data_IF_940830906136
#
_entry.id   IF_940830906136
#
_cell.length_a   1.000
_cell.length_b   1.000
_cell.length_c   1.000
_cell.angle_alpha   90.00
_cell.angle_beta   90.00
_cell.angle_gamma   90.00
#
_symmetry.space_group_name_H-M   'P 1'
#
loop_
_entity.id
_entity.type
_entity.pdbx_description
1 polymer ?
#
# COMPACT_ATOMS: atom_id res chain seq x y z
N UNK A 1 -32.50 -57.63 9.62
CA UNK A 1 -31.36 -56.41 9.97
C UNK A 1 -30.48 -56.18 8.56
N UNK A 2 -31.32 -55.29 8.20
CA UNK A 2 -30.40 -54.01 7.55
C UNK A 2 -28.94 -53.85 7.51
N UNK A 3 -28.13 -54.12 6.48
CA UNK A 3 -27.00 -53.41 6.03
C UNK A 3 -26.93 -52.68 4.81
N UNK A 4 -26.94 -51.63 4.73
CA UNK A 4 -26.94 -50.86 3.77
C UNK A 4 -26.36 -49.32 4.07
N UNK A 5 -25.40 -48.62 3.07
CA UNK A 5 -24.89 -47.25 3.35
C UNK A 5 -23.06 -47.26 3.41
N UNK A 6 -22.48 -46.68 2.73
CA UNK A 6 -22.09 -46.08 1.15
C UNK A 6 -20.71 -46.01 0.88
N UNK A 7 -20.59 -45.54 -0.52
CA UNK A 7 -19.85 -46.28 -1.53
C UNK A 7 -18.64 -45.31 -1.28
N UNK A 8 -17.15 -46.24 -2.04
CA UNK A 8 -16.31 -45.82 -2.26
C UNK A 8 -16.31 -45.65 -3.76
N UNK A 9 -15.94 -44.80 -4.51
CA UNK A 9 -15.20 -44.42 -6.09
C UNK A 9 -14.85 -43.03 -5.73
N UNK A 10 -13.62 -42.30 -6.06
CA UNK A 10 -12.60 -42.55 -7.09
C UNK A 10 -12.72 -42.80 -8.63
N UNK A 11 -12.58 -41.48 -9.47
CA UNK A 11 -11.67 -41.20 -10.14
C UNK A 11 -12.94 -40.98 -11.20
N UNK A 12 -12.45 -39.63 -11.92
CA UNK A 12 -12.21 -39.30 -13.29
C UNK A 12 -13.04 -38.16 -13.86
N UNK A 13 -12.15 -36.69 -14.29
CA UNK A 13 -11.87 -36.24 -15.48
C UNK A 13 -12.59 -36.10 -16.28
N UNK A 14 -13.20 -34.61 -16.38
CA UNK A 14 -13.69 -33.32 -17.53
C UNK A 14 -12.36 -32.96 -17.30
N UNK A 15 -11.28 -32.86 -18.32
CA UNK A 15 -11.21 -32.54 -19.67
C UNK A 15 -10.64 -31.32 -20.23
N UNK A 16 -9.19 -30.65 -19.90
CA UNK A 16 -8.12 -30.70 -20.68
C UNK A 16 -8.46 -30.30 -21.85
N UNK A 17 -7.87 -28.87 -22.30
CA UNK A 17 -6.95 -28.50 -23.22
C UNK A 17 -7.85 -27.88 -24.38
N UNK A 18 -8.03 -26.40 -24.33
CA UNK A 18 -6.95 -25.69 -25.71
C UNK A 18 -6.38 -24.45 -25.25
N UNK A 19 -5.15 -25.17 -25.40
CA UNK A 19 -3.83 -24.24 -25.87
C UNK A 19 -3.60 -23.00 -27.02
N UNK A 20 -2.84 -22.10 -26.71
CA UNK A 20 -2.58 -20.87 -27.47
C UNK A 20 -3.35 -19.77 -27.09
N UNK A 21 -2.56 -19.01 -28.30
CA UNK A 21 -2.94 -17.52 -28.26
C UNK A 21 -2.37 -16.41 -26.91
N UNK A 22 -0.91 -16.27 -27.27
CA UNK A 22 -0.14 -15.15 -28.10
C UNK A 22 -0.48 -14.10 -27.16
N UNK A 23 1.00 -13.68 -27.03
CA UNK A 23 1.05 -11.82 -26.65
C UNK A 23 0.74 -10.85 -27.51
N UNK A 24 0.17 -9.85 -26.43
CA UNK A 24 0.23 -8.05 -27.42
C UNK A 24 -0.81 -7.49 -27.57
N UNK A 25 -1.08 -6.59 -27.05
CA UNK A 25 -1.41 -5.69 -27.71
C UNK A 25 -1.15 -4.02 -27.20
N UNK A 26 -0.38 -3.58 -27.52
CA UNK A 26 0.50 -2.07 -27.13
C UNK A 26 0.53 -1.51 -26.21
N UNK A 27 1.01 -1.04 -25.35
CA UNK A 27 1.46 0.64 -24.69
C UNK A 27 2.28 0.94 -25.54
N UNK A 28 2.25 1.91 -26.82
CA UNK A 28 3.31 2.64 -26.91
C UNK A 28 4.35 3.69 -25.81
N UNK A 29 5.12 3.07 -25.41
CA UNK A 29 5.80 4.18 -24.44
C UNK A 29 6.49 3.45 -23.23
N UNK A 30 6.84 2.60 -22.95
CA UNK A 30 6.54 2.01 -21.60
C UNK A 30 8.07 1.62 -21.18
N UNK A 31 8.84 0.66 -22.44
CA UNK A 31 10.19 0.21 -22.48
C UNK A 31 10.59 -1.16 -21.42
N UNK A 32 9.11 -1.87 -21.37
CA UNK A 32 9.60 -2.86 -20.41
C UNK A 32 9.27 -4.21 -20.91
N UNK A 33 9.78 -5.17 -20.55
CA UNK A 33 9.69 -6.67 -21.35
C UNK A 33 8.95 -7.67 -21.01
N UNK A 34 7.53 -8.53 -21.69
CA UNK A 34 7.34 -9.23 -20.96
C UNK A 34 6.65 -10.60 -19.81
N UNK A 35 8.14 -10.26 -18.97
CA UNK A 35 7.64 -11.64 -18.36
C UNK A 35 8.06 -11.30 -16.70
N UNK A 36 7.50 -10.76 -15.99
CA UNK A 36 7.81 -10.17 -14.36
C UNK A 36 7.26 -11.15 -13.71
N UNK A 37 8.03 -11.54 -12.53
CA UNK A 37 7.22 -12.70 -11.53
C UNK A 37 7.00 -11.60 -10.24
N UNK A 38 6.03 -11.45 -9.66
CA UNK A 38 6.30 -10.13 -8.64
C UNK A 38 6.63 -11.09 -7.36
N UNK A 39 7.35 -10.63 -6.50
CA UNK A 39 7.67 -10.62 -5.20
C UNK A 39 6.69 -10.38 -4.15
N UNK A 40 5.72 -10.10 -3.75
CA UNK A 40 5.00 -9.26 -2.91
C UNK A 40 5.15 -9.28 -1.21
N UNK A 41 5.12 -8.48 -0.69
CA UNK A 41 4.93 -7.87 0.67
C UNK A 41 3.63 -7.23 1.44
N UNK A 42 3.25 -7.44 2.44
CA UNK A 42 1.66 -6.89 2.52
C UNK A 42 1.91 -6.43 4.00
N UNK A 43 1.31 -4.57 4.22
CA UNK A 43 1.25 -4.76 5.90
C UNK A 43 -0.46 -5.04 6.03
N UNK A 44 -0.93 -5.71 6.35
CA UNK A 44 -2.11 -6.06 6.73
C UNK A 44 -2.43 -5.93 8.43
N UNK A 45 -3.72 -4.50 8.26
CA UNK A 45 -4.53 -4.73 9.87
C UNK A 45 -5.09 -5.64 9.97
N UNK A 46 -5.28 -6.68 11.04
CA UNK A 46 -5.94 -7.89 11.09
C UNK A 46 -6.10 -8.13 12.52
N UNK A 47 -7.34 -7.70 13.17
CA UNK A 47 -8.13 -7.92 13.78
C UNK A 47 -9.35 -7.75 14.27
N UNK A 48 -10.89 -8.51 13.93
CA UNK A 48 -11.54 -8.83 15.28
C UNK A 48 -11.99 -10.20 14.30
N UNK A 49 -11.73 -10.89 14.99
CA UNK A 49 -12.60 -12.52 14.56
C UNK A 49 -14.26 -11.73 14.56
N UNK A 50 -14.83 -12.64 13.34
CA UNK A 50 -16.81 -13.07 13.58
C UNK A 50 -16.47 -14.58 12.78
N UNK A 51 -16.81 -15.55 13.64
CA UNK A 51 -16.82 -16.77 12.34
C UNK A 51 -18.72 -16.43 12.02
N UNK A 52 -19.10 -16.02 10.59
CA UNK A 52 -20.41 -16.14 10.28
C UNK A 52 -20.16 -15.87 8.77
N UNK A 53 -20.51 -17.15 8.42
CA UNK A 53 -21.17 -17.35 7.04
C UNK A 53 -20.53 -17.10 5.66
N UNK A 54 -20.38 -18.34 4.54
CA UNK A 54 -20.05 -17.85 3.17
C UNK A 54 -21.05 -16.91 2.61
N UNK A 55 -20.79 -15.70 3.04
CA UNK A 55 -21.75 -14.45 2.48
C UNK A 55 -20.73 -14.53 1.20
N UNK A 56 -21.53 -14.04 -0.09
CA UNK A 56 -21.23 -13.93 -1.37
C UNK A 56 -20.30 -13.36 -1.97
N UNK A 57 -19.49 -14.09 -2.51
CA UNK A 57 -18.09 -13.35 -3.69
C UNK A 57 -19.18 -13.39 -5.17
N UNK A 58 -19.41 -11.91 -4.79
CA UNK A 58 -20.46 -11.52 -5.90
C UNK A 58 -20.62 -9.66 -5.59
N UNK A 59 -19.78 -9.02 -4.92
CA UNK A 59 -20.05 -7.62 -5.54
C UNK A 59 -18.66 -6.70 -5.04
N UNK A 60 -17.84 -6.54 -6.44
CA UNK A 60 -16.80 -5.70 -6.27
C UNK A 60 -16.55 -4.73 -5.08
N UNK A 61 -15.62 -4.19 -4.82
CA UNK A 61 -15.26 -3.16 -3.48
C UNK A 61 -14.97 -2.01 -4.55
N UNK A 62 -15.99 -0.59 -4.55
CA UNK A 62 -15.20 0.36 -5.24
C UNK A 62 -13.77 0.76 -4.25
N UNK A 63 -12.74 1.35 -5.66
CA UNK A 63 -11.59 1.95 -4.72
C UNK A 63 -12.51 3.09 -3.23
N UNK A 64 -11.62 3.08 -2.29
CA UNK A 64 -11.46 3.52 -1.23
C UNK A 64 -11.38 5.08 -1.65
N UNK A 65 -10.02 4.88 -1.42
CA UNK A 65 -9.10 6.43 -2.11
C UNK A 65 -9.75 7.52 -2.87
N UNK A 66 -9.44 8.51 -2.43
CA UNK A 66 -10.25 9.83 -3.28
C UNK A 66 -8.92 10.50 -3.71
N UNK A 67 -7.74 10.48 -2.99
CA UNK A 67 -6.26 11.07 -3.12
C UNK A 67 -5.78 10.47 -4.33
N UNK A 68 -4.88 11.23 -5.09
CA UNK A 68 -4.01 11.04 -6.15
C UNK A 68 -3.00 12.00 -5.81
N UNK A 69 -2.16 11.23 -4.67
CA UNK A 69 -0.93 11.93 -4.41
C UNK A 69 0.01 11.81 -5.43
N UNK A 70 1.46 12.36 -5.46
CA UNK A 70 2.70 12.22 -5.62
C UNK A 70 3.72 12.40 -4.58
N UNK A 71 5.18 12.42 -5.52
CA UNK A 71 6.35 12.27 -4.57
C UNK A 71 7.12 13.59 -4.40
N UNK A 72 6.40 14.29 -5.73
CA UNK A 72 7.31 15.67 -5.74
C UNK A 72 6.36 16.72 -5.49
N UNK A 73 6.85 18.12 -5.58
CA UNK A 73 6.04 19.35 -4.89
C UNK A 73 4.84 19.20 -4.92
N UNK A 74 3.59 19.52 -4.35
CA UNK A 74 4.52 19.98 -3.05
C UNK A 74 4.35 19.09 -1.79
N UNK A 75 4.17 17.80 -2.20
CA UNK A 75 4.38 16.75 -1.56
C UNK A 75 5.78 16.15 -0.07
N UNK A 76 6.67 16.96 -1.14
CA UNK A 76 8.50 16.60 -0.56
C UNK A 76 8.43 18.16 -0.39
N UNK A 77 7.76 19.12 0.12
CA UNK A 77 8.39 20.67 0.37
C UNK A 77 8.84 20.19 1.67
N UNK A 78 8.35 19.59 2.75
CA UNK A 78 8.97 19.85 4.09
C UNK A 78 10.14 18.47 4.61
N UNK A 79 10.22 17.86 3.22
CA UNK A 79 11.53 16.48 3.43
C UNK A 79 12.74 16.97 3.34
N UNK A 80 13.76 16.47 4.48
CA UNK A 80 14.82 17.20 5.11
C UNK A 80 15.63 17.00 3.60
N UNK A 81 16.80 18.34 3.71
CA UNK A 81 17.67 18.85 2.51
C UNK A 81 16.91 18.29 0.85
N UNK A 82 15.74 19.20 0.89
CA UNK A 82 15.14 18.75 0.13
C UNK A 82 14.92 17.39 -0.96
N UNK A 83 14.98 16.49 0.00
CA UNK A 83 14.82 14.91 -0.53
C UNK A 83 13.31 14.16 -1.17
N UNK A 84 13.29 13.72 -1.91
CA UNK A 84 12.38 12.92 -2.42
C UNK A 84 11.27 12.53 -1.10
N UNK A 85 9.88 12.90 -0.99
CA UNK A 85 9.02 12.24 -0.22
C UNK A 85 9.03 10.95 0.10
N UNK A 86 9.12 10.04 -1.56
CA UNK A 86 9.26 8.34 -1.33
C UNK A 86 7.48 7.76 -1.38
N UNK A 87 7.84 6.77 -2.00
CA UNK A 87 6.18 6.05 -2.52
C UNK A 87 5.78 5.63 -1.20
N UNK A 88 6.79 4.96 -0.09
CA UNK A 88 6.16 4.70 1.06
C UNK A 88 5.76 5.73 1.84
N UNK A 89 6.03 6.95 2.07
CA UNK A 89 5.45 8.11 2.87
C UNK A 89 3.73 8.47 2.37
N UNK A 90 4.19 8.29 0.84
CA UNK A 90 2.81 8.91 0.21
C UNK A 90 1.76 7.87 0.50
N UNK A 91 2.19 6.66 0.26
CA UNK A 91 0.76 5.79 0.28
C UNK A 91 0.30 5.72 2.12
N UNK A 92 1.64 5.63 2.76
CA UNK A 92 0.78 6.26 4.16
C UNK A 92 0.04 7.29 4.29
N UNK A 93 0.53 8.17 4.27
CA UNK A 93 -0.55 9.96 4.04
C UNK A 93 -1.51 9.74 2.94
N UNK A 94 -1.99 9.11 2.26
CA UNK A 94 -3.25 8.79 1.45
C UNK A 94 -4.25 7.99 2.62
N UNK A 95 -3.56 6.58 3.07
CA UNK A 95 -4.35 5.80 3.96
C UNK A 95 -4.66 7.02 5.48
N UNK A 96 -3.80 7.64 5.79
CA UNK A 96 -4.16 9.21 6.72
C UNK A 96 -5.15 9.48 6.36
N UNK A 97 -5.27 10.18 5.27
CA UNK A 97 -5.90 11.32 4.80
C UNK A 97 -7.48 10.41 4.73
N UNK A 98 -7.57 9.29 4.19
CA UNK A 98 -8.80 8.33 3.93
C UNK A 98 -9.43 8.73 5.44
N UNK A 99 -8.78 7.94 6.39
CA UNK A 99 -8.88 7.99 7.97
C UNK A 99 -9.13 9.34 8.78
N UNK A 100 -8.90 10.21 8.20
CA UNK A 100 -9.00 11.67 9.16
C UNK A 100 -8.55 11.88 10.35
N UNK A 101 -7.05 10.87 10.19
CA UNK A 101 -6.55 10.58 12.05
C UNK A 101 -4.93 10.17 11.40
N UNK A 102 -4.21 11.21 12.61
CA UNK A 102 -4.51 11.22 13.48
C UNK A 102 -4.69 12.45 13.81
N UNK A 103 -4.87 13.46 14.41
CA UNK A 103 -5.11 15.06 14.54
C UNK A 103 -3.75 16.04 15.04
N UNK A 104 -2.74 14.60 15.92
CA UNK A 104 -1.57 15.18 15.86
C UNK A 104 -0.49 13.66 16.26
N UNK A 105 0.70 13.89 15.56
CA UNK A 105 1.55 12.81 15.88
C UNK A 105 1.78 12.98 17.21
N UNK A 106 2.52 11.34 17.92
CA UNK A 106 3.19 11.86 18.96
C UNK A 106 4.22 11.52 19.78
N UNK A 107 4.89 12.53 20.40
CA UNK A 107 6.71 11.92 21.05
C UNK A 107 7.62 12.33 19.82
N UNK A 108 8.81 12.21 19.69
CA UNK A 108 9.56 12.93 19.09
C UNK A 108 10.50 11.80 18.69
N UNK A 109 11.62 11.62 17.71
CA UNK A 109 12.55 10.85 17.21
C UNK A 109 13.90 11.54 16.61
N UNK A 110 14.57 10.67 16.87
CA UNK A 110 15.77 11.74 16.30
C UNK A 110 16.79 10.15 15.25
N UNK A 111 17.01 10.00 14.01
CA UNK A 111 18.03 8.94 13.64
C UNK A 111 18.98 9.32 12.79
N UNK A 112 19.43 8.44 11.92
CA UNK A 112 20.54 8.91 10.97
C UNK A 112 20.21 8.34 10.00
N UNK A 113 20.02 9.52 8.72
CA UNK A 113 20.12 8.88 7.65
C UNK A 113 21.59 9.11 6.90
N UNK A 114 21.66 7.84 6.20
CA UNK A 114 22.74 6.84 5.47
C UNK A 114 23.14 7.98 3.70
N UNK A 115 21.55 8.12 3.49
CA UNK A 115 21.71 9.21 2.32
C UNK A 115 22.41 10.48 2.41
N UNK A 116 21.70 11.13 3.99
CA UNK A 116 22.16 11.96 3.92
C UNK A 116 23.07 12.78 4.41
N UNK A 117 23.69 11.64 5.00
CA UNK A 117 24.61 11.54 6.00
C UNK A 117 24.89 11.81 7.35
N UNK A 118 23.45 12.44 7.69
CA UNK A 118 22.91 13.44 8.62
C UNK A 118 21.98 13.05 9.25
N UNK A 119 21.83 13.36 10.71
CA UNK A 119 20.41 13.29 11.43
C UNK A 119 19.11 13.59 10.78
N UNK A 120 18.04 12.86 10.94
CA UNK A 120 16.67 13.37 10.81
C UNK A 120 15.92 13.70 12.44
N UNK A 121 15.55 14.51 12.86
CA UNK A 121 15.21 15.32 14.02
C UNK A 121 13.40 15.42 13.49
N UNK A 122 12.74 15.10 14.41
CA UNK A 122 11.23 15.05 14.52
C UNK A 122 10.41 15.56 15.40
N UNK A 123 9.65 16.28 16.00
CA UNK A 123 9.28 16.38 16.79
C UNK A 123 7.25 16.04 16.36
N UNK A 124 7.01 15.08 17.13
CA UNK A 124 5.43 14.81 16.55
C UNK A 124 4.57 15.35 17.10
N UNK A 125 5.05 15.74 18.36
CA UNK A 125 3.79 16.71 19.43
C UNK A 125 3.21 18.04 18.67
N UNK A 126 4.47 18.97 17.70
CA UNK A 126 4.56 19.98 16.95
C UNK A 126 3.25 19.68 15.55
N UNK A 127 3.58 18.29 15.41
CA UNK A 127 2.62 18.41 13.85
C UNK A 127 1.24 17.90 14.25
N UNK A 128 0.93 18.73 13.89
CA UNK A 128 -1.10 19.59 13.66
C UNK A 128 -1.20 18.90 12.26
N UNK A 129 -1.95 18.17 12.19
CA UNK A 129 -2.49 17.53 10.88
C UNK A 129 -4.05 18.20 10.39
N UNK A 130 -4.21 19.12 10.20
CA UNK A 130 -5.45 19.29 9.17
C UNK A 130 -5.64 18.94 8.16
N UNK A 131 -7.13 18.17 8.70
CA UNK A 131 -7.49 16.93 7.61
C UNK A 131 -8.42 18.01 6.11
N UNK A 132 -8.79 19.07 6.88
CA UNK A 132 -9.76 19.81 6.08
C UNK A 132 -9.12 20.96 4.65
N UNK A 133 -7.69 20.84 5.62
CA UNK A 133 -6.85 21.90 4.13
C UNK A 133 -6.37 20.74 3.26
N UNK A 134 -6.51 19.43 3.61
CA UNK A 134 -6.23 18.42 2.35
C UNK A 134 -7.01 18.25 0.78
N UNK A 135 -6.57 18.23 -0.31
CA UNK A 135 -7.40 18.43 -1.48
C UNK A 135 -6.85 16.66 -1.45
N UNK A 136 -8.13 16.21 -3.06
CA UNK A 136 -7.85 15.11 -3.08
C UNK A 136 -6.80 15.31 -4.34
N UNK A 137 -6.14 16.16 -5.25
CA UNK A 137 -5.28 16.53 -5.56
C UNK A 137 -4.88 17.55 -5.89
N UNK A 138 -3.41 18.10 -6.07
CA UNK A 138 -2.34 19.15 -6.07
C UNK A 138 -1.93 19.49 -7.41
N UNK A 139 -2.69 20.23 -8.36
CA UNK A 139 -2.38 20.49 -9.31
C UNK A 139 -2.02 21.95 -9.68
N UNK A 140 -0.77 22.25 -10.19
CA UNK A 140 -0.32 23.85 -10.47
C UNK A 140 -0.93 24.68 -10.33
N UNK A 141 -1.24 25.77 -9.41
CA UNK A 141 -1.51 26.44 -9.92
C UNK A 141 -3.26 26.62 -9.03
N UNK A 142 -3.84 25.21 -8.41
CA UNK A 142 -5.59 24.80 -7.97
C UNK A 142 -5.07 24.61 -6.47
N UNK A 143 -3.90 25.02 -5.57
CA UNK A 143 -4.00 24.85 -4.11
C UNK A 143 -3.61 26.11 -3.16
N UNK A 144 -4.06 26.42 -1.88
CA UNK A 144 -3.03 27.53 -1.17
C UNK A 144 -1.59 27.08 -0.61
N UNK A 145 -0.96 28.12 -0.76
CA UNK A 145 0.47 27.35 0.66
C UNK A 145 0.10 26.66 1.88
N UNK A 146 -1.16 27.07 2.10
CA UNK A 146 -1.52 26.28 3.47
C UNK A 146 -1.90 25.04 3.13
N UNK A 147 -2.45 24.96 1.89
CA UNK A 147 -2.65 23.63 1.65
C UNK A 147 -1.54 22.50 1.22
N UNK A 148 -0.74 23.27 0.44
CA UNK A 148 1.17 22.93 0.33
C UNK A 148 1.43 22.09 1.44
N UNK A 149 1.99 23.19 3.06
CA UNK A 149 2.16 22.75 4.13
C UNK A 149 1.29 22.06 4.76
N UNK A 150 0.02 21.65 4.16
CA UNK A 150 -0.38 20.50 5.15
C UNK A 150 -0.08 19.09 4.38
N UNK A 151 -0.13 19.36 3.25
CA UNK A 151 -0.11 17.74 2.97
C UNK A 151 1.06 17.29 2.74
N UNK A 152 2.45 18.30 2.94
CA UNK A 152 3.99 17.89 2.90
C UNK A 152 3.76 17.61 4.30
N UNK A 153 3.18 18.03 5.79
CA UNK A 153 3.09 17.46 6.59
C UNK A 153 2.89 16.18 7.07
N UNK A 154 1.84 15.44 6.59
CA UNK A 154 1.69 14.43 6.93
C UNK A 154 2.36 13.34 5.99
N UNK A 155 2.69 13.67 4.77
CA UNK A 155 3.49 12.92 4.05
C UNK A 155 5.24 12.99 4.81
N UNK A 156 5.95 14.18 4.77
CA UNK A 156 6.82 13.86 5.98
C UNK A 156 6.91 13.43 7.30
N UNK A 157 5.67 13.79 8.24
CA UNK A 157 5.35 12.69 9.05
C UNK A 157 5.57 11.37 8.82
N UNK A 158 4.62 10.31 7.90
CA UNK A 158 4.58 9.09 6.75
C UNK A 158 6.11 8.89 7.03
N UNK A 159 6.49 9.25 6.12
CA UNK A 159 8.39 9.02 6.03
C UNK A 159 9.08 9.06 7.25
N UNK A 160 9.10 10.05 8.44
CA UNK A 160 10.05 9.66 9.12
C UNK A 160 9.65 8.50 9.97
N UNK A 161 8.48 8.51 10.76
CA UNK A 161 8.29 7.13 11.67
C UNK A 161 7.80 6.19 10.59
N UNK A 162 8.65 5.84 9.58
CA UNK A 162 8.63 4.89 8.39
C UNK A 162 10.78 4.42 8.80
N UNK A 163 10.93 5.18 9.25
CA UNK A 163 12.26 5.49 9.35
C UNK A 163 13.26 5.48 7.73
N UNK A 164 12.59 6.15 7.30
CA UNK A 164 13.04 6.70 6.02
C UNK A 164 14.64 7.37 5.80
N UNK A 165 15.40 6.49 4.91
CA UNK A 165 16.47 7.40 4.77
C UNK A 165 16.48 7.99 3.40
N UNK A 166 16.39 9.67 4.01
CA UNK A 166 16.11 10.32 3.03
C UNK A 166 17.07 10.93 2.40
N UNK A 167 17.06 11.21 0.46
CA UNK A 167 17.91 11.69 -0.68
C UNK A 167 17.14 11.99 -1.93
N UNK A 168 18.03 12.18 -2.83
CA UNK A 168 17.13 11.86 -4.11
C UNK A 168 16.23 10.98 -4.25
N UNK A 169 16.31 9.71 -3.72
CA UNK A 169 15.35 8.66 -3.52
C UNK A 169 15.43 8.13 -1.97
N UNK A 170 14.45 7.39 -1.61
CA UNK A 170 13.87 6.98 -0.22
C UNK A 170 14.04 5.77 0.07
N UNK A 171 14.50 5.29 1.25
CA UNK A 171 14.59 3.51 1.32
C UNK A 171 14.19 3.76 2.67
N UNK A 172 13.41 2.52 3.14
CA UNK A 172 13.01 2.00 4.42
C UNK A 172 13.92 0.67 4.54
N UNK A 173 14.78 0.68 5.32
CA UNK A 173 15.61 -0.29 6.23
C UNK A 173 15.57 -1.94 7.00
N UNK A 174 14.03 -1.12 8.13
CA UNK A 174 13.81 -2.17 8.48
C UNK A 174 12.21 -2.29 9.26
N UNK A 175 11.70 -2.97 8.02
CA UNK A 175 10.09 -2.84 8.02
C UNK A 175 9.52 -3.16 9.72
N UNK A 176 9.99 -3.66 10.39
CA UNK A 176 9.53 -3.81 11.89
C UNK A 176 10.15 -2.91 12.76
N UNK A 177 10.97 -1.82 12.56
CA UNK A 177 11.03 -0.44 13.03
C UNK A 177 9.70 0.57 12.39
N UNK A 178 9.90 0.55 10.89
CA UNK A 178 8.91 1.35 9.91
C UNK A 178 7.41 0.42 10.88
N UNK A 179 7.04 -0.55 11.00
CA UNK A 179 5.35 -0.45 11.86
C UNK A 179 5.74 -0.15 13.10
N UNK A 180 6.57 0.02 13.95
CA UNK A 180 6.57 0.76 15.47
C UNK A 180 6.10 2.16 15.00
N UNK A 181 7.21 2.41 14.20
CA UNK A 181 7.16 4.06 14.27
C UNK A 181 5.55 4.16 13.59
N UNK A 182 5.16 3.74 12.54
CA UNK A 182 3.94 3.96 12.05
C UNK A 182 3.00 4.08 13.49
N UNK A 183 2.87 2.83 14.43
CA UNK A 183 2.38 2.92 15.22
C UNK A 183 2.37 3.90 16.62
N UNK A 184 3.23 4.03 16.87
CA UNK A 184 3.83 4.77 18.06
C UNK A 184 3.74 6.47 17.59
N UNK A 185 3.73 6.92 16.71
CA UNK A 185 4.36 8.72 16.06
C UNK A 185 2.83 8.92 15.28
N UNK A 186 2.50 7.98 14.92
CA UNK A 186 0.93 8.35 13.80
C UNK A 186 -0.29 7.65 14.35
N UNK A 187 -0.13 6.76 15.15
CA UNK A 187 -1.42 5.86 16.05
C UNK A 187 -1.72 5.01 15.21
N UNK A 188 -0.66 4.46 14.06
CA UNK A 188 -1.47 3.04 13.03
C UNK A 188 -2.15 2.26 14.27
N UNK A 189 -3.05 1.39 13.95
CA UNK A 189 -3.49 0.80 14.99
C UNK A 189 -2.29 -0.34 15.16
N UNK A 190 -2.74 -0.40 16.53
CA UNK A 190 -1.98 -1.87 17.16
C UNK A 190 -1.97 -3.09 17.02
N UNK A 191 -3.26 -3.08 16.09
CA UNK A 191 -3.38 -4.49 15.49
C UNK A 191 -2.81 -4.71 14.14
N UNK A 192 -2.19 -3.41 13.43
CA UNK A 192 -1.60 -3.13 12.19
C UNK A 192 -0.75 -4.49 12.41
N UNK A 193 -0.20 -5.63 11.34
CA UNK A 193 1.23 -6.46 11.55
C UNK A 193 1.52 -6.32 10.11
N UNK A 194 2.96 -6.44 9.57
CA UNK A 194 4.29 -6.50 8.56
C UNK A 194 3.65 -8.33 8.02
N UNK A 195 3.09 -8.43 7.36
CA UNK A 195 3.64 -9.82 7.06
C UNK A 195 4.03 -9.53 5.57
N UNK A 196 5.09 -10.90 5.17
CA UNK A 196 5.46 -11.43 4.42
C UNK A 196 4.64 -12.39 3.51
N UNK A 197 5.05 -12.35 1.76
CA UNK A 197 3.79 -13.00 0.96
C UNK A 197 4.67 -14.81 1.10
N UNK A 198 5.72 -14.86 1.18
CA UNK A 198 6.58 -16.37 1.37
C UNK A 198 5.80 -16.89 2.47
N UNK A 199 5.22 -16.61 3.21
CA UNK A 199 5.20 -17.42 4.80
C UNK A 199 3.49 -17.98 4.61
N UNK A 200 2.98 -17.52 3.15
CA UNK A 200 1.36 -17.44 3.43
C UNK A 200 1.17 -18.30 1.65
N UNK A 201 0.15 -19.23 1.28
CA UNK A 201 -0.52 -19.69 0.88
C UNK A 201 -0.92 -18.54 -0.02
N UNK A 202 -1.53 -18.94 -1.62
CA UNK A 202 -2.25 -17.67 -2.26
C UNK A 202 -3.43 -17.91 -1.16
N UNK A 203 -3.55 -18.76 -1.07
CA UNK A 203 -5.67 -18.74 -0.03
C UNK A 203 -5.58 -17.62 0.87
N UNK A 204 -4.75 -17.78 2.24
CA UNK A 204 -4.59 -17.12 2.93
C UNK A 204 -4.32 -15.94 2.63
N UNK A 205 -3.51 -15.44 1.73
CA UNK A 205 -3.01 -14.01 1.46
C UNK A 205 -4.35 -12.92 0.86
N UNK A 206 -4.78 -14.32 -0.28
CA UNK A 206 -6.49 -13.31 -0.42
C UNK A 206 -7.17 -13.26 0.34
N UNK A 207 -7.45 -13.98 1.17
CA UNK A 207 -8.53 -14.28 2.28
C UNK A 207 -8.18 -12.96 3.06
N UNK A 208 -7.06 -12.72 3.56
CA UNK A 208 -6.35 -11.63 4.39
C UNK A 208 -6.66 -10.21 3.83
N UNK A 209 -6.31 -10.35 2.08
CA UNK A 209 -6.67 -8.96 1.66
C UNK A 209 -7.99 -9.16 1.43
N UNK A 210 -9.13 -9.98 1.21
CA UNK A 210 -10.14 -8.91 1.08
C UNK A 210 -10.80 -9.49 2.08
N UNK A 211 -10.62 -9.38 2.85
CA UNK A 211 -10.87 -9.33 4.41
C UNK A 211 -10.72 -8.07 4.83
N UNK A 212 -9.13 -7.46 4.67
CA UNK A 212 -9.33 -6.42 4.61
C UNK A 212 -10.06 -5.18 3.85
N UNK A 213 -10.44 -5.45 2.80
CA UNK A 213 -10.79 -4.50 1.70
C UNK A 213 -12.49 -4.33 2.08
N UNK A 214 -13.03 -5.63 2.46
CA UNK A 214 -14.82 -6.23 2.55
C UNK A 214 -14.74 -5.24 4.33
N UNK A 215 -13.84 -4.81 5.05
CA UNK A 215 -13.86 -4.30 6.65
C UNK A 215 -14.17 -2.33 5.95
N UNK A 216 -13.43 -2.26 5.06
CA UNK A 216 -13.32 -0.86 4.45
C UNK A 216 -11.96 -0.06 4.85
N UNK A 217 -10.60 -1.14 4.86
CA UNK A 217 -9.45 -1.37 5.37
C UNK A 217 -8.83 -1.05 3.90
N UNK A 218 -8.31 0.24 3.56
CA UNK A 218 -7.23 0.01 2.56
C UNK A 218 -5.98 -0.55 3.15
N UNK A 219 -5.01 -1.19 2.32
CA UNK A 219 -4.01 -1.88 2.37
C UNK A 219 -2.79 -1.68 1.94
N UNK A 220 -2.11 -1.13 2.91
CA UNK A 220 -0.10 -0.53 2.78
C UNK A 220 0.23 -1.59 2.39
N UNK A 221 0.64 -1.94 0.93
CA UNK A 221 1.46 -2.74 -0.17
C UNK A 221 2.98 -2.65 -0.49
N UNK A 222 3.67 -3.33 -0.28
CA UNK A 222 5.41 -3.19 -1.04
C UNK A 222 5.29 -4.40 -1.99
N UNK A 223 5.29 -3.72 -3.39
CA UNK A 223 6.07 -4.88 -4.39
C UNK A 223 7.47 -4.99 -4.44
N UNK A 224 8.12 -5.48 -5.29
CA UNK A 224 9.21 -5.97 -5.54
C UNK A 224 9.34 -6.69 -7.39
N UNK A 225 10.20 -6.12 -7.91
CA UNK A 225 10.44 -6.43 -9.22
C UNK A 225 12.04 -6.70 -9.23
N UNK A 226 12.16 -8.18 -9.48
CA UNK A 226 13.22 -8.76 -9.70
C UNK A 226 13.61 -8.60 -11.15
N UNK A 227 14.57 -8.35 -11.92
CA UNK A 227 15.37 -8.41 -13.19
C UNK A 227 16.98 -9.00 -13.37
N UNK A 228 17.27 -9.03 -14.59
CA UNK A 228 18.56 -9.47 -14.79
C UNK A 228 19.47 -8.33 -14.23
N UNK A 229 19.86 -8.54 -13.14
CA UNK A 229 21.09 -6.81 -12.99
C UNK A 229 20.10 -6.25 -11.73
N UNK A 230 19.63 -6.64 -11.13
CA UNK A 230 18.81 -5.64 -9.86
C UNK A 230 17.50 -6.54 -9.49
N UNK A 231 17.00 -5.35 -8.43
CA UNK A 231 15.71 -5.22 -8.15
C UNK A 231 15.38 -3.61 -7.37
N UNK A 232 14.13 -4.37 -7.96
CA UNK A 232 13.68 -2.39 -7.29
C UNK A 232 12.01 -2.82 -6.43
N UNK A 233 11.73 -1.53 -5.79
CA UNK A 233 11.27 -2.26 -4.50
C UNK A 233 10.00 -1.00 -4.49
N UNK A 234 9.12 -1.03 -4.98
CA UNK A 234 7.65 -0.27 -5.08
C UNK A 234 6.41 0.01 -3.62
N UNK A 235 5.82 0.57 -3.02
CA UNK A 235 5.26 0.67 -1.98
C UNK A 235 4.00 1.52 -2.21
N UNK A 236 2.36 1.01 -1.70
CA UNK A 236 1.49 1.53 -3.44
C UNK A 236 0.19 0.93 -1.78
N UNK A 237 -1.10 1.35 -2.10
CA UNK A 237 -1.82 1.19 -1.50
C UNK A 237 -2.88 0.58 -1.81
N UNK A 238 -3.47 -0.94 -2.03
CA UNK A 238 -4.49 -1.32 -2.61
C UNK A 238 -5.65 -1.31 -1.63
N UNK A 239 -6.81 -1.01 -2.62
CA UNK A 239 -7.80 0.02 -1.76
C UNK A 239 -9.20 0.05 -2.58
N UNK A 240 -9.00 -1.51 -3.38
CA UNK A 240 -10.78 -1.83 -4.38
C UNK A 240 -10.38 -3.24 -4.67
N UNK A 241 -11.48 -3.82 -5.23
CA UNK A 241 -11.83 -4.74 -6.43
C UNK A 241 -12.49 -4.98 -7.21
N UNK A 242 -12.64 -5.02 -8.15
CA UNK A 242 -13.55 -5.61 -9.42
C UNK A 242 -14.29 -6.73 -8.94
N UNK A 243 -15.72 -6.54 -9.90
CA UNK A 243 -16.45 -8.25 -9.68
C UNK A 243 -15.57 -9.46 -10.33
N UNK A 244 -14.52 -9.10 -11.10
CA UNK A 244 -13.30 -10.05 -12.20
C UNK A 244 -12.29 -10.38 -10.92
N UNK A 245 -12.34 -9.58 -10.25
CA UNK A 245 -11.35 -10.18 -8.89
C UNK A 245 -10.27 -9.55 -8.64
N UNK A 246 -10.04 -8.68 -9.62
CA UNK A 246 -8.67 -7.67 -9.70
C UNK A 246 -9.07 -6.41 -8.47
N UNK A 247 -7.52 -6.09 -7.99
CA UNK A 247 -7.50 -5.39 -6.97
C UNK A 247 -7.22 -4.14 -7.65
N UNK A 248 -8.24 -2.78 -6.76
CA UNK A 248 -7.45 -1.54 -7.23
C UNK A 248 -6.08 -1.07 -6.71
N UNK A 249 -5.45 -0.44 -7.35
CA UNK A 249 -3.78 0.09 -7.06
C UNK A 249 -3.72 1.55 -7.11
N UNK A 250 -3.53 2.21 -6.09
CA UNK A 250 -2.89 3.24 -5.90
C UNK A 250 -1.50 3.53 -5.76
N UNK A 251 -0.89 3.48 -7.10
CA UNK A 251 0.81 3.82 -6.88
C UNK A 251 0.87 5.01 -6.17
N UNK A 252 0.23 6.13 -5.87
CA UNK A 252 0.92 7.25 -5.69
C UNK A 252 2.21 7.72 -6.13
N UNK A 253 1.30 8.43 -7.76
CA UNK A 253 2.39 8.66 -8.64
C UNK A 253 0.98 9.76 -9.67
N UNK A 254 0.39 10.52 -8.81
CA UNK A 254 -0.74 11.38 -9.09
C UNK A 254 -2.08 10.88 -10.09
N UNK A 255 -2.06 9.59 -9.56
CA UNK A 255 -3.44 8.59 -10.59
C UNK A 255 -3.09 8.04 -11.78
N UNK A 256 -1.93 8.97 -12.32
CA UNK A 256 -1.66 8.42 -13.65
C UNK A 256 -1.58 6.62 -13.86
N UNK A 257 -1.25 6.10 -12.87
CA UNK A 257 -0.83 4.63 -13.12
C UNK A 257 -2.06 3.89 -12.22
N UNK A 258 -2.68 4.25 -11.62
CA UNK A 258 -3.96 3.76 -10.91
C UNK A 258 -4.81 3.03 -11.33
N UNK A 259 -5.01 1.75 -11.67
CA UNK A 259 -5.74 0.75 -12.28
C UNK A 259 -5.60 -0.71 -11.26
N UNK A 260 -6.42 -1.27 -12.23
CA UNK A 260 -7.13 -3.15 -11.57
C UNK A 260 -6.16 -3.83 -12.22
N UNK A 261 -5.38 -4.34 -11.27
CA UNK A 261 -4.42 -5.52 -11.50
C UNK A 261 -4.44 -6.76 -10.74
N UNK A 262 -4.42 -7.80 -11.46
CA UNK A 262 -4.45 -9.46 -10.83
C UNK A 262 -3.11 -9.43 -9.88
N UNK A 263 -3.21 -10.23 -8.48
CA UNK A 263 -2.24 -11.07 -7.30
C UNK A 263 -2.97 -12.35 -7.37
#
# INVERSE_FOLDING_TARGET
MDYMQGKRSVLSFVGRLFHSWKFGTEIPGSGYPESAVFRRHIIIPLAVAAISGFGSMAQGIPPMLTSEYDQSYPYDKKCPYNSAAGCGAVAIAQILRYYGMPSHGYGEMSYYSTYLMDSVKVNFEEMKFDWDLLSDRYEEGDFSDASADAVASVVFASGAAMYSNYGSSTSVGNYAKMMYGLQHYLHISPDSRYLQRKYYTTAEWLEMLNGNLSEGHPVFYRGSWKFKGGNVGHMFVIDGRDDDGNYHVNFGHGGRQDKYELY
#
